data_IF_278776522151
#
_entry.id   IF_278776522151
#
_cell.length_a   1.000
_cell.length_b   1.000
_cell.length_c   1.000
_cell.angle_alpha   90.00
_cell.angle_beta   90.00
_cell.angle_gamma   90.00
#
_symmetry.space_group_name_H-M   'P 1'
#
loop_
_entity.id
_entity.type
_entity.pdbx_description
1 polymer ?
#
# COMPACT_ATOMS: atom_id res chain seq x y z
N UNK A 1 4.96 -54.96 55.81
CA UNK A 1 5.54 -55.80 53.86
C UNK A 1 5.85 -54.96 52.96
N UNK A 2 6.93 -54.78 52.59
CA UNK A 2 7.41 -54.12 51.45
C UNK A 2 6.74 -54.81 50.36
N UNK A 3 6.15 -54.50 49.52
CA UNK A 3 6.16 -55.55 48.13
C UNK A 3 6.94 -55.39 47.02
N UNK A 4 7.36 -56.15 46.22
CA UNK A 4 8.14 -56.46 44.92
C UNK A 4 8.16 -54.59 44.32
N UNK A 5 6.56 -54.75 44.25
CA UNK A 5 6.87 -53.28 43.71
C UNK A 5 7.85 -52.24 43.93
N UNK A 6 7.12 -51.96 45.27
CA UNK A 6 7.86 -50.76 45.78
C UNK A 6 9.71 -51.23 46.01
N UNK A 7 10.13 -52.32 45.96
CA UNK A 7 11.48 -52.68 45.80
C UNK A 7 11.69 -52.09 44.60
N UNK A 8 11.01 -52.23 43.02
CA UNK A 8 11.95 -52.43 42.00
C UNK A 8 11.70 -50.56 41.66
N UNK A 9 10.52 -49.97 42.38
CA UNK A 9 10.29 -48.64 42.20
C UNK A 9 11.75 -47.68 43.09
N UNK A 10 11.81 -48.28 44.54
CA UNK A 10 13.31 -47.21 44.86
C UNK A 10 14.58 -47.57 43.98
N UNK A 11 14.54 -48.87 43.84
CA UNK A 11 15.76 -49.33 42.41
C UNK A 11 15.90 -48.71 41.64
N UNK A 12 15.05 -48.44 41.04
CA UNK A 12 14.20 -47.83 39.71
C UNK A 12 14.90 -46.53 40.10
N UNK A 13 14.24 -45.35 41.15
CA UNK A 13 14.63 -44.07 41.61
C UNK A 13 15.88 -44.36 42.25
N UNK A 14 16.62 -44.66 42.78
CA UNK A 14 18.04 -45.24 43.38
C UNK A 14 18.85 -45.28 42.00
N UNK A 15 18.98 -45.68 41.11
CA UNK A 15 19.24 -45.98 39.55
C UNK A 15 19.03 -44.78 39.14
N UNK A 16 18.33 -44.16 39.10
CA UNK A 16 18.02 -42.94 38.02
C UNK A 16 18.32 -41.48 38.84
N UNK A 17 18.93 -41.47 40.43
CA UNK A 17 19.22 -40.71 41.00
C UNK A 17 21.13 -40.74 41.15
N UNK A 18 21.75 -42.31 41.07
CA UNK A 18 23.28 -42.59 41.27
C UNK A 18 23.74 -42.74 39.64
N UNK A 19 23.00 -43.00 38.73
CA UNK A 19 23.50 -43.09 37.35
C UNK A 19 23.40 -42.22 36.19
N UNK A 20 23.40 -41.14 36.37
CA UNK A 20 23.61 -39.46 35.47
C UNK A 20 24.58 -40.26 34.51
N UNK A 21 25.51 -41.07 33.95
CA UNK A 21 25.79 -42.01 33.13
C UNK A 21 25.44 -42.65 31.99
N UNK A 22 24.72 -42.38 30.99
CA UNK A 22 23.86 -43.52 29.86
C UNK A 22 24.26 -44.71 30.03
N UNK A 23 25.51 -44.90 29.88
CA UNK A 23 26.29 -46.17 29.71
C UNK A 23 26.19 -46.80 30.98
N UNK A 24 26.39 -46.39 32.24
CA UNK A 24 25.66 -47.29 33.51
C UNK A 24 24.49 -47.75 33.39
N UNK A 25 23.78 -46.81 32.71
CA UNK A 25 22.50 -47.16 33.29
C UNK A 25 22.26 -48.44 31.84
N UNK A 26 22.69 -48.01 30.40
CA UNK A 26 22.96 -48.99 30.16
C UNK A 26 23.17 -50.39 30.21
N UNK A 27 24.53 -50.36 30.52
CA UNK A 27 25.12 -51.50 31.20
C UNK A 27 24.32 -52.62 32.22
N UNK A 28 23.84 -51.62 33.02
CA UNK A 28 23.21 -52.66 34.22
C UNK A 28 21.67 -53.35 33.53
N UNK A 29 21.04 -52.45 33.01
CA UNK A 29 19.91 -52.97 31.88
C UNK A 29 20.43 -54.45 31.01
N UNK A 30 21.16 -53.72 29.98
CA UNK A 30 21.97 -54.88 29.20
C UNK A 30 22.74 -56.33 30.32
N UNK A 31 22.95 -56.12 31.66
CA UNK A 31 23.61 -57.61 32.52
C UNK A 31 21.93 -57.85 33.12
N UNK A 32 21.20 -56.86 33.58
CA UNK A 32 19.92 -57.45 33.91
C UNK A 32 18.91 -58.60 32.86
N UNK A 33 19.03 -57.91 31.64
CA UNK A 33 18.22 -58.91 30.46
C UNK A 33 19.58 -59.88 30.33
N UNK A 34 20.65 -59.84 30.34
CA UNK A 34 21.36 -60.85 29.98
C UNK A 34 21.60 -62.38 31.18
N UNK A 35 21.65 -61.73 32.35
CA UNK A 35 21.19 -62.61 33.01
C UNK A 35 20.38 -62.36 33.98
N UNK A 36 19.47 -62.51 33.00
CA UNK A 36 17.47 -62.30 34.12
C UNK A 36 17.03 -63.71 34.81
N UNK A 37 18.01 -64.97 34.28
CA UNK A 37 17.93 -66.17 35.64
C UNK A 37 17.77 -66.44 36.38
N UNK A 38 19.63 -65.46 37.13
CA UNK A 38 20.20 -64.89 38.27
C UNK A 38 19.19 -64.12 39.15
N UNK A 39 18.21 -63.24 38.28
CA UNK A 39 17.43 -61.93 39.45
C UNK A 39 15.94 -63.02 39.30
N UNK A 40 15.98 -63.85 38.10
CA UNK A 40 14.51 -64.71 38.60
C UNK A 40 15.09 -65.79 40.09
N UNK A 41 15.69 -66.29 39.85
CA UNK A 41 15.89 -67.19 40.39
C UNK A 41 16.27 -66.46 42.38
N UNK A 42 16.90 -65.12 42.50
CA UNK A 42 16.85 -64.27 43.52
C UNK A 42 15.41 -64.09 43.87
N UNK A 43 14.53 -63.54 42.94
CA UNK A 43 13.36 -63.23 43.15
C UNK A 43 12.62 -64.49 43.46
N UNK A 44 12.44 -65.62 43.02
CA UNK A 44 11.49 -66.48 43.32
C UNK A 44 11.89 -67.67 44.87
N UNK A 45 13.02 -67.45 44.62
CA UNK A 45 13.73 -68.92 45.87
C UNK A 45 14.26 -67.97 47.31
N UNK A 46 14.46 -66.82 47.78
CA UNK A 46 15.17 -66.35 48.75
C UNK A 46 16.26 -67.28 49.69
N UNK A 47 17.30 -67.57 48.07
CA UNK A 47 18.27 -68.66 48.27
C UNK A 47 19.38 -67.84 49.52
N UNK A 48 20.12 -68.74 50.72
CA UNK A 48 20.80 -68.60 51.39
C UNK A 48 21.97 -68.04 50.69
N UNK A 49 23.02 -67.17 51.62
CA UNK A 49 24.28 -66.41 51.23
C UNK A 49 25.20 -67.07 49.69
N UNK A 50 24.83 -68.61 50.65
CA UNK A 50 25.78 -69.62 49.79
C UNK A 50 25.29 -70.22 48.86
N UNK A 51 24.42 -70.66 48.62
CA UNK A 51 23.68 -71.39 47.17
C UNK A 51 23.60 -70.02 46.30
N UNK A 52 23.10 -68.70 46.50
CA UNK A 52 23.06 -68.26 45.98
C UNK A 52 24.29 -67.63 45.23
N UNK A 53 25.82 -67.54 45.62
CA UNK A 53 26.81 -67.16 45.26
C UNK A 53 27.37 -68.64 44.24
N UNK A 54 26.98 -69.44 44.53
CA UNK A 54 27.14 -70.74 44.15
C UNK A 54 26.65 -70.98 42.34
N UNK A 55 25.36 -70.59 42.62
CA UNK A 55 24.44 -70.38 41.70
C UNK A 55 24.53 -68.64 40.83
N UNK A 56 25.15 -67.74 41.08
CA UNK A 56 25.89 -66.84 40.13
C UNK A 56 26.88 -67.30 39.76
N UNK A 57 28.14 -68.38 40.46
CA UNK A 57 29.36 -68.72 39.86
C UNK A 57 29.12 -69.33 38.67
N UNK A 58 28.08 -70.65 38.57
CA UNK A 58 27.45 -71.34 37.52
C UNK A 58 27.20 -70.88 36.49
N UNK A 59 26.36 -69.82 36.18
CA UNK A 59 25.24 -68.92 35.88
C UNK A 59 25.62 -67.35 35.00
N UNK A 60 26.82 -66.95 35.45
CA UNK A 60 27.77 -65.95 34.98
C UNK A 60 28.82 -66.31 35.14
N UNK A 61 29.84 -65.76 34.03
CA UNK A 61 30.67 -65.53 33.41
C UNK A 61 31.49 -64.37 33.15
N UNK A 62 32.76 -64.44 33.79
CA UNK A 62 33.19 -62.78 33.39
C UNK A 62 33.38 -62.15 31.50
N UNK A 63 33.59 -63.58 31.03
CA UNK A 63 33.01 -62.92 29.58
C UNK A 63 31.53 -62.68 29.32
N UNK A 64 31.08 -63.12 29.63
CA UNK A 64 28.75 -62.33 29.79
C UNK A 64 28.83 -61.46 30.33
N UNK A 65 29.65 -60.83 31.64
CA UNK A 65 29.80 -59.53 31.75
C UNK A 65 29.99 -58.98 31.14
N UNK A 66 31.24 -59.21 30.36
CA UNK A 66 32.30 -58.00 29.51
C UNK A 66 31.36 -57.76 28.31
N UNK A 67 30.75 -59.10 27.47
CA UNK A 67 29.89 -59.00 26.71
C UNK A 67 28.46 -57.80 26.78
N UNK A 68 27.96 -58.31 27.64
CA UNK A 68 26.75 -57.09 28.19
C UNK A 68 27.37 -55.60 28.60
N UNK A 69 28.56 -54.92 28.96
CA UNK A 69 29.21 -53.92 28.67
C UNK A 69 29.25 -53.45 27.36
N UNK A 70 29.86 -54.42 26.55
CA UNK A 70 30.50 -54.09 25.32
C UNK A 70 29.13 -53.91 24.97
N UNK A 71 28.17 -54.01 24.61
CA UNK A 71 26.52 -54.24 23.51
C UNK A 71 25.74 -52.70 24.42
N UNK A 72 26.46 -52.56 25.74
CA UNK A 72 25.35 -51.25 26.02
C UNK A 72 26.51 -49.59 25.87
N UNK A 73 27.61 -50.13 25.71
CA UNK A 73 28.43 -49.04 24.89
C UNK A 73 28.49 -48.56 23.73
N UNK A 74 28.12 -50.12 22.67
CA UNK A 74 27.90 -49.94 21.67
C UNK A 74 26.77 -49.67 21.13
N UNK A 75 25.46 -49.34 22.10
CA UNK A 75 24.06 -49.24 22.01
C UNK A 75 23.88 -47.23 22.43
N UNK A 76 24.92 -46.87 23.42
CA UNK A 76 24.74 -45.69 23.53
C UNK A 76 25.77 -44.69 22.54
N UNK A 77 26.50 -45.40 21.73
CA UNK A 77 26.96 -44.39 20.93
C UNK A 77 26.28 -45.06 19.57
N UNK A 78 25.95 -46.34 19.11
CA UNK A 78 25.01 -46.08 17.74
C UNK A 78 23.60 -45.19 17.98
N UNK A 79 23.05 -44.97 18.97
CA UNK A 79 21.78 -44.66 19.41
C UNK A 79 21.97 -43.34 19.14
N UNK A 80 23.15 -42.50 20.15
CA UNK A 80 23.35 -40.96 19.37
C UNK A 80 23.68 -40.68 17.88
N UNK A 81 23.95 -41.30 17.29
CA UNK A 81 24.18 -41.27 15.82
C UNK A 81 23.06 -41.21 14.75
N UNK A 82 22.03 -42.21 15.21
CA UNK A 82 20.43 -42.64 14.96
C UNK A 82 19.80 -41.19 14.92
N UNK A 83 19.69 -40.64 16.42
CA UNK A 83 19.34 -39.63 16.66
C UNK A 83 19.56 -38.54 15.95
N UNK A 84 21.05 -37.94 15.82
CA UNK A 84 21.73 -37.29 14.46
C UNK A 84 21.09 -37.41 13.44
N UNK A 85 20.47 -38.55 12.98
CA UNK A 85 20.73 -38.88 11.36
C UNK A 85 18.75 -38.59 11.17
N UNK A 86 18.33 -38.74 12.24
CA UNK A 86 16.51 -38.57 12.08
C UNK A 86 16.90 -37.38 12.54
N UNK A 87 17.31 -36.45 13.37
CA UNK A 87 16.97 -34.97 13.18
C UNK A 87 17.51 -34.46 12.20
N UNK A 88 18.66 -34.69 11.14
CA UNK A 88 18.81 -34.29 9.88
C UNK A 88 18.00 -34.66 9.04
N UNK A 89 17.19 -35.10 8.59
CA UNK A 89 16.72 -35.52 7.92
C UNK A 89 15.42 -35.09 7.84
N UNK A 90 14.52 -34.70 9.33
CA UNK A 90 13.66 -34.08 9.69
C UNK A 90 13.65 -32.79 9.78
N UNK A 91 14.64 -32.08 9.80
CA UNK A 91 15.52 -30.95 9.47
C UNK A 91 15.01 -30.20 8.26
N UNK A 92 15.71 -31.47 6.95
CA UNK A 92 14.97 -30.82 5.46
C UNK A 92 13.83 -30.67 4.82
N UNK A 93 12.94 -31.33 5.53
CA UNK A 93 11.33 -31.26 5.39
C UNK A 93 10.87 -30.03 5.89
N UNK A 94 11.49 -29.22 6.97
CA UNK A 94 10.79 -28.47 7.70
C UNK A 94 11.73 -27.01 7.14
N UNK A 95 12.95 -27.11 6.70
CA UNK A 95 13.56 -25.98 5.76
C UNK A 95 12.94 -25.38 4.27
N UNK A 96 12.90 -27.15 3.92
CA UNK A 96 11.98 -27.09 1.81
C UNK A 96 10.69 -26.08 2.47
N UNK A 97 9.79 -26.71 3.49
CA UNK A 97 8.20 -25.96 4.00
C UNK A 97 8.31 -24.53 4.28
N UNK A 98 9.41 -24.12 4.66
CA UNK A 98 9.59 -22.65 5.08
C UNK A 98 10.24 -21.50 4.19
N UNK A 99 11.12 -22.28 3.15
CA UNK A 99 11.58 -21.50 1.62
C UNK A 99 10.41 -21.49 0.93
N UNK A 100 9.63 -22.63 0.77
CA UNK A 100 8.40 -22.00 -0.10
C UNK A 100 7.79 -20.80 0.48
N UNK A 101 7.17 -21.30 1.86
CA UNK A 101 6.31 -20.34 2.68
C UNK A 101 6.93 -18.83 2.09
N UNK A 102 8.27 -18.61 2.11
CA UNK A 102 8.78 -17.45 2.08
C UNK A 102 8.85 -16.87 0.67
N UNK A 103 9.32 -17.69 -0.39
CA UNK A 103 8.96 -17.60 -1.96
C UNK A 103 7.45 -17.32 -2.27
N UNK A 104 6.67 -17.68 -1.63
CA UNK A 104 5.44 -17.48 -2.05
C UNK A 104 4.74 -16.32 -1.46
N UNK A 105 5.04 -15.67 -0.39
CA UNK A 105 5.22 -14.35 0.03
C UNK A 105 5.46 -13.42 -0.75
N UNK A 106 6.96 -13.45 -1.19
CA UNK A 106 7.50 -12.67 -2.27
C UNK A 106 6.89 -12.47 -3.28
N UNK A 107 6.45 -13.74 -3.75
CA UNK A 107 5.53 -13.76 -5.23
C UNK A 107 4.28 -12.81 -4.73
N UNK A 108 3.89 -13.04 -3.93
CA UNK A 108 2.50 -11.96 -3.19
C UNK A 108 2.29 -10.80 -3.12
N UNK A 109 3.73 -10.14 -2.00
CA UNK A 109 4.12 -8.67 -2.21
C UNK A 109 4.72 -8.33 -3.57
N UNK A 110 4.95 -9.13 -4.45
CA UNK A 110 5.49 -8.59 -6.36
C UNK A 110 4.24 -8.30 -6.49
N UNK A 111 2.94 -9.08 -6.71
CA UNK A 111 2.12 -8.91 -7.15
C UNK A 111 1.00 -7.83 -6.77
N UNK A 112 1.34 -7.89 -5.43
CA UNK A 112 0.17 -6.38 -4.50
C UNK A 112 1.23 -4.92 -4.78
N UNK A 113 2.55 -5.37 -5.55
CA UNK A 113 3.36 -3.77 -5.58
C UNK A 113 2.65 -3.25 -7.17
N UNK A 114 2.55 -4.85 -8.11
CA UNK A 114 2.51 -4.19 -9.48
C UNK A 114 1.09 -3.90 -9.61
N UNK A 115 -0.22 -4.52 -9.06
CA UNK A 115 -1.32 -3.74 -8.45
C UNK A 115 -1.46 -2.44 -8.80
N UNK A 116 -0.65 -1.87 -7.52
CA UNK A 116 -0.42 -0.30 -6.79
C UNK A 116 -0.22 0.23 -6.98
N UNK A 117 0.82 -0.21 -8.27
CA UNK A 117 1.56 0.82 -9.65
C UNK A 117 0.47 1.05 -10.30
N UNK A 118 -0.39 -0.07 -11.04
CA UNK A 118 -1.15 -0.16 -12.12
C UNK A 118 -2.72 0.85 -11.71
N UNK A 119 -2.76 0.78 -10.70
CA UNK A 119 -3.88 1.63 -10.01
C UNK A 119 -3.48 2.96 -9.80
N UNK A 120 -2.17 3.53 -9.25
CA UNK A 120 -1.82 4.96 -9.27
C UNK A 120 -1.46 5.14 -10.51
N UNK A 121 -1.10 4.60 -11.76
CA UNK A 121 -0.99 5.03 -13.24
C UNK A 121 -2.36 5.44 -13.61
N UNK A 122 -3.29 4.47 -13.45
CA UNK A 122 -4.95 4.91 -13.82
C UNK A 122 -5.40 5.96 -12.89
N UNK A 123 -5.43 5.97 -11.70
CA UNK A 123 -5.56 7.35 -10.90
C UNK A 123 -4.99 8.25 -11.62
N UNK A 124 -3.76 8.88 -12.00
CA UNK A 124 -3.31 9.76 -12.65
C UNK A 124 -3.53 10.36 -14.22
N UNK A 125 -3.83 9.18 -14.86
CA UNK A 125 -4.73 9.06 -16.18
C UNK A 125 -6.31 10.19 -15.65
N UNK A 126 -6.70 9.31 -15.29
CA UNK A 126 -8.12 10.06 -15.27
C UNK A 126 -7.84 11.24 -14.36
N UNK A 127 -7.21 11.90 -13.74
CA UNK A 127 -6.94 13.14 -13.24
C UNK A 127 -6.78 14.19 -14.41
N UNK A 128 -5.95 13.52 -15.53
CA UNK A 128 -5.18 14.50 -16.45
C UNK A 128 -6.46 14.26 -17.27
N UNK A 129 -6.85 12.95 -17.54
CA UNK A 129 -8.01 13.72 -18.53
C UNK A 129 -9.42 14.43 -17.79
N UNK A 130 -9.56 14.25 -16.96
CA UNK A 130 -10.55 15.28 -16.53
C UNK A 130 -10.15 17.13 -16.40
N UNK A 131 -8.82 16.94 -16.01
CA UNK A 131 -8.20 18.29 -16.19
C UNK A 131 -8.42 18.55 -17.78
N UNK A 132 -7.56 17.91 -18.68
CA UNK A 132 -7.79 18.20 -20.01
C UNK A 132 -9.09 18.35 -20.47
N UNK A 133 -10.64 17.95 -19.97
CA UNK A 133 -11.75 18.01 -20.35
C UNK A 133 -11.94 19.32 -19.79
N UNK A 134 -11.91 19.70 -18.69
CA UNK A 134 -12.32 21.10 -18.06
C UNK A 134 -11.86 22.48 -18.72
N UNK A 135 -10.06 21.72 -19.58
CA UNK A 135 -9.53 22.78 -20.55
C UNK A 135 -10.84 23.11 -21.61
N UNK A 136 -10.63 22.00 -22.65
CA UNK A 136 -11.49 22.02 -23.30
C UNK A 136 -13.20 22.54 -23.48
N UNK A 137 -13.36 22.22 -21.99
CA UNK A 137 -14.80 22.73 -22.00
C UNK A 137 -14.63 24.59 -22.11
N UNK A 138 -13.92 25.17 -21.44
CA UNK A 138 -13.21 26.18 -21.27
C UNK A 138 -12.60 27.08 -22.29
N UNK A 139 -11.97 26.34 -23.30
CA UNK A 139 -11.59 26.53 -24.44
C UNK A 139 -13.09 27.02 -25.72
N UNK A 140 -14.16 26.26 -25.37
CA UNK A 140 -15.10 26.11 -26.59
C UNK A 140 -16.17 26.88 -25.93
N UNK A 141 -16.38 27.09 -24.63
CA UNK A 141 -16.91 28.62 -24.01
C UNK A 141 -16.06 30.01 -24.26
N UNK A 142 -14.88 30.26 -24.44
CA UNK A 142 -14.22 31.18 -24.73
C UNK A 142 -13.97 31.51 -26.00
N UNK A 143 -14.02 30.28 -27.17
CA UNK A 143 -14.32 30.50 -29.03
C UNK A 143 -16.09 31.36 -28.73
N UNK A 144 -16.82 30.74 -28.03
CA UNK A 144 -18.34 30.85 -28.06
C UNK A 144 -18.03 32.54 -27.97
N UNK A 145 -17.72 32.81 -26.72
CA UNK A 145 -17.38 34.54 -26.20
C UNK A 145 -16.80 35.41 -27.33
N UNK A 146 -15.69 34.46 -27.87
CA UNK A 146 -15.00 35.35 -29.02
C UNK A 146 -15.28 35.52 -30.40
N UNK A 147 -16.06 34.68 -30.98
CA UNK A 147 -16.71 34.44 -32.11
C UNK A 147 -18.00 35.51 -32.24
N UNK A 148 -18.54 35.96 -30.56
CA UNK A 148 -19.35 37.23 -30.38
C UNK A 148 -18.85 38.63 -30.51
N UNK A 149 -18.07 38.66 -29.92
CA UNK A 149 -16.38 39.53 -29.69
C UNK A 149 -15.73 39.75 -31.16
N UNK A 150 -15.54 39.01 -32.23
CA UNK A 150 -14.65 39.33 -33.29
C UNK A 150 -15.52 39.50 -34.56
N UNK A 151 -16.84 39.65 -34.70
CA UNK A 151 -17.87 40.29 -35.68
C UNK A 151 -17.26 41.53 -36.02
N UNK A 152 -17.40 41.55 -37.17
CA UNK A 152 -17.43 42.98 -37.71
C UNK A 152 -18.04 44.97 -36.90
N UNK A 153 -18.70 44.46 -36.18
CA UNK A 153 -19.77 45.47 -35.87
C UNK A 153 -18.76 45.71 -34.18
N UNK A 154 -18.12 44.43 -34.00
CA UNK A 154 -17.31 44.85 -32.65
C UNK A 154 -16.10 45.74 -33.16
N UNK A 155 -15.23 45.28 -33.54
CA UNK A 155 -14.31 45.79 -34.21
C UNK A 155 -14.29 47.32 -34.68
N UNK A 156 -15.68 47.44 -35.75
CA UNK A 156 -15.91 49.10 -35.91
C UNK A 156 -16.34 49.59 -34.66
N UNK A 157 -16.93 48.82 -33.82
CA UNK A 157 -17.70 49.47 -32.26
C UNK A 157 -16.04 50.02 -31.42
N UNK A 158 -15.29 49.23 -31.34
CA UNK A 158 -13.49 49.77 -30.84
C UNK A 158 -12.93 51.15 -31.75
N UNK A 159 -13.30 50.88 -32.75
CA UNK A 159 -12.63 51.61 -33.55
C UNK A 159 -13.18 53.70 -33.74
N UNK A 160 -14.70 53.28 -33.49
CA UNK A 160 -15.60 54.19 -33.49
C UNK A 160 -15.39 55.08 -32.10
N UNK A 161 -15.44 53.80 -30.99
CA UNK A 161 -15.18 54.64 -29.97
C UNK A 161 -14.01 55.46 -29.18
N UNK A 162 -12.94 54.72 -30.20
CA UNK A 162 -11.81 55.48 -29.77
C UNK A 162 -11.49 57.07 -30.74
N UNK A 163 -12.20 57.32 -31.65
CA UNK A 163 -12.36 58.35 -31.97
C UNK A 163 -13.71 59.49 -32.07
N UNK A 164 -14.13 59.09 -30.73
CA UNK A 164 -15.10 59.65 -29.70
C UNK A 164 -16.35 59.75 -30.30
N UNK A 165 -16.74 58.68 -31.30
CA UNK A 165 -18.17 58.75 -32.10
C UNK A 165 -19.02 58.04 -31.25
N UNK A 166 -19.59 58.23 -30.35
CA UNK A 166 -20.45 58.47 -29.49
C UNK A 166 -21.64 57.84 -30.24
N UNK A 167 -22.57 57.20 -30.71
CA UNK A 167 -23.82 57.42 -31.54
C UNK A 167 -24.71 55.36 -31.01
N UNK A 168 -25.89 55.78 -31.96
CA UNK A 168 -27.19 55.55 -31.48
C UNK A 168 -26.86 53.70 -31.86
N UNK A 169 -25.85 53.39 -33.14
CA UNK A 169 -25.19 52.05 -33.20
C UNK A 169 -24.31 51.62 -32.46
N UNK A 170 -23.38 51.91 -31.49
CA UNK A 170 -22.76 52.47 -30.54
C UNK A 170 -23.39 51.05 -29.62
N UNK A 171 -24.26 51.77 -28.97
CA UNK A 171 -24.83 51.79 -27.86
C UNK A 171 -26.08 50.35 -28.02
N UNK A 172 -26.37 49.84 -29.26
CA UNK A 172 -27.19 48.70 -29.54
C UNK A 172 -26.13 47.88 -30.06
N UNK A 173 -24.97 47.80 -30.31
CA UNK A 173 -24.11 46.87 -30.30
C UNK A 173 -23.78 46.23 -29.17
N UNK A 174 -23.44 47.58 -28.29
CA UNK A 174 -23.23 46.75 -26.68
C UNK A 174 -24.37 46.24 -25.70
N UNK A 175 -25.98 46.36 -26.37
CA UNK A 175 -26.58 45.86 -25.57
C UNK A 175 -27.26 44.32 -26.69
N UNK A 176 -26.71 44.48 -27.47
CA UNK A 176 -26.64 43.25 -28.59
C UNK A 176 -26.15 42.33 -27.81
N UNK A 177 -25.02 42.38 -27.50
CA UNK A 177 -23.74 41.51 -27.02
C UNK A 177 -24.33 40.96 -25.33
N UNK A 178 -24.53 42.03 -24.60
CA UNK A 178 -24.91 42.12 -23.54
C UNK A 178 -26.27 40.91 -23.62
N UNK A 179 -27.05 41.23 -24.15
CA UNK A 179 -28.25 39.78 -24.56
C UNK A 179 -27.72 38.85 -24.73
N UNK A 180 -26.70 38.77 -25.67
CA UNK A 180 -26.31 37.59 -26.35
C UNK A 180 -25.59 36.43 -25.11
N UNK A 181 -24.88 37.02 -24.45
CA UNK A 181 -23.64 36.70 -23.10
C UNK A 181 -24.83 35.99 -22.11
N UNK A 182 -25.71 36.45 -22.06
CA UNK A 182 -27.06 35.39 -21.09
C UNK A 182 -28.03 34.84 -22.16
N UNK A 183 -27.75 34.62 -23.08
CA UNK A 183 -28.27 33.41 -23.83
C UNK A 183 -27.23 32.32 -24.23
N UNK A 184 -25.60 32.52 -24.01
CA UNK A 184 -24.97 31.39 -23.41
C UNK A 184 -25.53 30.52 -22.47
N UNK A 185 -25.38 29.19 -22.44
CA UNK A 185 -25.77 28.20 -21.50
C UNK A 185 -24.56 27.78 -20.83
N UNK A 186 -23.57 28.05 -19.66
CA UNK A 186 -22.74 27.36 -19.34
C UNK A 186 -21.98 28.39 -18.02
N UNK A 187 -20.90 27.77 -17.43
CA UNK A 187 -19.66 28.84 -16.84
C UNK A 187 -18.73 27.81 -17.14
N UNK A 188 -17.17 28.69 -16.84
CA UNK A 188 -16.31 28.48 -16.69
C UNK A 188 -16.15 27.66 -15.71
N UNK A 189 -15.35 26.60 -15.61
CA UNK A 189 -14.93 26.05 -14.95
C UNK A 189 -13.47 26.59 -13.85
N UNK A 190 -12.85 26.89 -15.29
CA UNK A 190 -11.90 27.34 -14.28
C UNK A 190 -12.05 29.17 -13.79
N UNK A 191 -11.72 29.15 -12.20
CA UNK A 191 -12.08 30.33 -11.60
C UNK A 191 -12.77 31.85 -11.68
N UNK A 192 -10.36 31.56 -12.78
CA UNK A 192 -9.83 32.78 -13.09
C UNK A 192 -10.13 33.39 -13.99
N UNK A 193 -10.51 32.36 -15.23
CA UNK A 193 -11.01 32.86 -16.66
C UNK A 193 -12.67 33.44 -15.96
N UNK A 194 -13.41 32.65 -15.37
CA UNK A 194 -14.92 33.09 -14.70
C UNK A 194 -14.46 34.92 -14.42
N UNK A 195 -13.73 35.02 -13.32
CA UNK A 195 -14.02 36.11 -12.61
C UNK A 195 -13.29 37.04 -13.66
N UNK A 196 -12.34 36.56 -14.73
CA UNK A 196 -12.08 37.98 -15.67
C UNK A 196 -12.65 37.94 -16.70
N UNK A 197 -14.06 37.06 -16.80
CA UNK A 197 -15.07 37.24 -18.31
C UNK A 197 -16.31 38.20 -17.42
N UNK A 198 -16.41 37.75 -16.17
CA UNK A 198 -17.65 38.31 -15.47
C UNK A 198 -16.89 40.07 -15.11
N UNK A 199 -15.89 40.43 -14.81
CA UNK A 199 -15.04 41.63 -14.70
C UNK A 199 -15.67 42.48 -16.11
N UNK A 200 -14.97 41.56 -17.19
CA UNK A 200 -15.41 42.31 -18.67
C UNK A 200 -16.71 42.59 -18.84
N UNK A 201 -17.36 41.56 -18.95
CA UNK A 201 -19.14 41.92 -18.66
C UNK A 201 -19.38 43.04 -17.81
N UNK A 202 -19.37 43.08 -16.69
CA UNK A 202 -19.60 44.29 -15.68
C UNK A 202 -19.03 45.33 -16.30
N UNK A 203 -18.07 45.58 -16.74
CA UNK A 203 -16.99 46.45 -17.15
C UNK A 203 -18.26 47.32 -18.35
N UNK A 204 -18.48 46.20 -19.56
CA UNK A 204 -19.24 46.46 -20.91
C UNK A 204 -20.92 46.98 -20.01
N UNK A 205 -21.37 46.51 -19.30
CA UNK A 205 -22.86 47.05 -18.58
C UNK A 205 -22.58 47.99 -18.38
N UNK A 206 -21.94 48.53 -17.61
CA UNK A 206 -21.52 49.99 -17.14
C UNK A 206 -21.29 50.77 -18.27
N UNK A 207 -20.49 50.44 -19.08
CA UNK A 207 -20.79 51.52 -20.53
C UNK A 207 -21.71 51.76 -21.04
N UNK A 208 -22.75 50.74 -20.98
CA UNK A 208 -23.99 50.62 -21.63
C UNK A 208 -24.55 51.32 -21.09
N UNK A 209 -24.99 51.42 -19.76
CA UNK A 209 -25.97 52.32 -19.18
C UNK A 209 -24.99 53.82 -18.97
N UNK A 210 -23.84 53.91 -19.04
CA UNK A 210 -23.61 55.55 -18.98
C UNK A 210 -23.83 55.92 -20.93
N UNK A 211 -23.84 55.33 -21.82
CA UNK A 211 -24.57 55.45 -22.91
C UNK A 211 -25.99 55.89 -22.86
N UNK A 212 -26.32 55.04 -22.33
CA UNK A 212 -27.71 55.06 -22.34
C UNK A 212 -28.53 56.30 -21.40
N UNK A 213 -28.16 56.51 -20.03
CA UNK A 213 -28.21 57.95 -19.55
C UNK A 213 -28.06 59.52 -20.72
N UNK A 214 -26.84 58.92 -21.28
CA UNK A 214 -26.49 60.71 -21.68
C UNK A 214 -26.77 61.05 -22.91
N UNK A 215 -28.31 60.85 -23.02
CA UNK A 215 -29.02 61.41 -24.20
C UNK A 215 -28.92 62.51 -25.00
N UNK A 216 -28.48 62.40 -26.39
CA UNK A 216 -27.87 63.12 -27.64
C UNK A 216 -27.61 64.73 -27.20
N UNK A 217 -27.16 65.02 -25.42
CA UNK A 217 -26.39 66.79 -25.65
C UNK A 217 -25.59 66.23 -24.63
N UNK A 218 -24.21 65.96 -25.19
CA UNK A 218 -23.38 65.78 -24.55
C UNK A 218 -22.54 67.22 -24.58
N UNK A 219 -22.00 67.54 -23.30
CA UNK A 219 -21.18 68.77 -22.80
C UNK A 219 -19.65 68.34 -23.09
N UNK A 220 -18.69 68.79 -23.51
CA UNK A 220 -17.89 67.93 -23.62
C UNK A 220 -16.63 67.57 -23.12
N UNK A 221 -17.12 67.70 -21.41
CA UNK A 221 -16.48 66.94 -20.29
C UNK A 221 -17.22 65.74 -20.11
N UNK A 222 -18.18 65.90 -20.67
CA UNK A 222 -19.11 64.34 -20.21
C UNK A 222 -18.59 63.32 -21.36
N UNK A 223 -18.24 63.49 -22.43
CA UNK A 223 -17.72 63.54 -23.60
C UNK A 223 -16.49 62.70 -23.60
N UNK A 224 -15.68 63.57 -22.95
CA UNK A 224 -14.08 63.11 -22.81
C UNK A 224 -14.26 62.31 -21.75
N UNK A 225 -15.10 61.77 -20.39
CA UNK A 225 -15.37 60.58 -19.30
C UNK A 225 -15.53 59.76 -19.88
N UNK A 226 -16.82 59.73 -21.49
CA UNK A 226 -17.25 58.71 -21.47
C UNK A 226 -15.83 57.74 -22.55
N UNK A 227 -15.18 58.68 -23.39
CA UNK A 227 -14.08 58.35 -23.77
C UNK A 227 -13.02 57.37 -23.01
N UNK A 228 -12.37 58.15 -21.69
CA UNK A 228 -11.45 57.75 -20.56
C UNK A 228 -12.87 56.12 -20.01
N UNK A 229 -13.72 56.40 -20.08
CA UNK A 229 -14.10 54.87 -19.69
C UNK A 229 -14.36 54.00 -20.47
N UNK A 230 -14.80 54.24 -21.89
CA UNK A 230 -14.42 53.32 -23.13
C UNK A 230 -13.03 53.05 -23.21
N UNK A 231 -12.09 53.84 -23.17
CA UNK A 231 -10.30 53.17 -22.96
C UNK A 231 -10.36 51.66 -21.91
N UNK A 232 -10.98 52.80 -20.34
CA UNK A 232 -10.75 51.15 -19.67
C UNK A 232 -11.10 49.70 -19.91
N UNK A 233 -12.53 50.15 -20.46
CA UNK A 233 -13.31 48.86 -20.94
C UNK A 233 -12.34 48.08 -22.17
N UNK A 234 -11.72 48.75 -23.02
CA UNK A 234 -11.10 48.16 -24.47
C UNK A 234 -10.09 47.67 -23.99
N UNK A 235 -9.09 48.60 -22.90
CA UNK A 235 -7.96 47.91 -21.79
C UNK A 235 -8.03 46.54 -21.02
N UNK A 236 -9.43 46.57 -20.42
CA UNK A 236 -10.26 45.14 -20.06
C UNK A 236 -10.10 44.03 -20.64
N UNK A 237 -10.69 44.75 -22.13
CA UNK A 237 -11.01 43.56 -23.35
C UNK A 237 -9.48 42.81 -23.97
N UNK A 238 -8.63 43.61 -23.98
CA UNK A 238 -7.21 43.02 -24.34
C UNK A 238 -6.79 42.39 -23.18
N UNK A 239 -6.80 42.74 -21.78
CA UNK A 239 -6.64 42.11 -20.24
C UNK A 239 -6.98 40.66 -20.72
N UNK A 240 -8.41 40.70 -21.05
CA UNK A 240 -9.52 39.60 -20.62
C UNK A 240 -8.59 38.46 -21.84
N UNK A 241 -8.63 38.64 -23.07
CA UNK A 241 -8.04 38.17 -23.81
C UNK A 241 -6.97 37.46 -23.95
N UNK A 242 -5.68 38.27 -23.27
CA UNK A 242 -4.30 37.68 -22.69
C UNK A 242 -4.52 36.88 -21.67
N UNK A 243 -5.23 36.98 -20.49
CA UNK A 243 -5.59 35.86 -19.55
C UNK A 243 -6.10 34.84 -19.98
N UNK A 244 -6.98 34.76 -21.00
CA UNK A 244 -7.65 33.49 -21.17
C UNK A 244 -6.89 32.94 -22.25
N UNK A 245 -5.78 33.27 -23.33
CA UNK A 245 -4.92 32.78 -23.67
C UNK A 245 -4.21 32.08 -23.07
N UNK A 246 -3.16 33.02 -21.69
CA UNK A 246 -2.01 32.46 -21.23
C UNK A 246 -3.09 31.07 -20.27
N UNK A 247 -3.91 31.42 -19.53
CA UNK A 247 -4.77 30.35 -19.33
C UNK A 247 -4.97 29.06 -19.23
N UNK A 248 -5.40 28.87 -21.11
CA UNK A 248 -5.84 28.04 -21.79
C UNK A 248 -4.21 27.66 -22.40
N UNK A 249 -3.11 28.24 -22.74
CA UNK A 249 -2.02 27.60 -23.12
C UNK A 249 -2.09 27.94 -24.54
N UNK A 250 -3.00 28.95 -25.08
CA UNK A 250 -3.08 29.16 -26.57
C UNK A 250 -2.41 30.52 -26.91
#
# INVERSE_FOLDING_TARGET
MTTFADLFTSLKDELAARYRSPVWGAALIALAVYHWKVIVFFLTENPSAKDAIAFIEANVSGTSITAAIAIALCYVITFSWVELFIARTASFGKRARNDFHTEEREREIGRRKLIAQKQAQLIEIELKTKSDQSKLADIDLAKSYQNMLSGENFGRWLKDLQNGAINSSLSGSIFSYLNKVDTIEGKFINPEIELAHANFVSNLSSLGSALSEGGLTMDEARQANLIKFSRNVIDSQKDYRQKVRDLLGV
#
